data_IF_160768401976
#
_entry.id   IF_160768401976
#
_cell.length_a   1.000
_cell.length_b   1.000
_cell.length_c   1.000
_cell.angle_alpha   90.00
_cell.angle_beta   90.00
_cell.angle_gamma   90.00
#
_symmetry.space_group_name_H-M   'P 1'
#
loop_
_entity.id
_entity.type
_entity.pdbx_description
1 polymer ?
#
# COMPACT_ATOMS: atom_id res chain seq x y z
N UNK A 1 -8.39 18.66 -11.42
CA UNK A 1 -8.73 17.34 -10.98
C UNK A 1 -7.96 16.27 -10.24
N UNK A 2 -9.14 15.08 -9.55
CA UNK A 2 -8.11 14.63 -8.59
C UNK A 2 -7.98 12.96 -9.52
N UNK A 3 -6.45 12.64 -8.78
CA UNK A 3 -5.78 11.51 -9.65
C UNK A 3 -6.25 10.28 -8.77
N UNK A 4 -6.22 9.54 -9.02
CA UNK A 4 -6.28 7.98 -7.88
C UNK A 4 -5.24 7.17 -8.21
N UNK A 5 -4.20 6.41 -7.54
CA UNK A 5 -3.37 5.38 -7.39
C UNK A 5 -3.83 3.80 -6.24
N UNK A 6 -3.71 3.14 -6.88
CA UNK A 6 -3.89 2.07 -5.39
C UNK A 6 -2.27 1.12 -5.71
N UNK A 7 -2.22 0.85 -4.40
CA UNK A 7 -0.65 0.08 -4.09
C UNK A 7 -1.33 -1.58 -3.34
N UNK A 8 -1.24 -2.18 -3.97
CA UNK A 8 -1.64 -3.60 -3.69
C UNK A 8 -0.62 -4.54 -3.21
N UNK A 9 -0.81 -4.82 -1.68
CA UNK A 9 0.51 -5.84 -1.07
C UNK A 9 -0.21 -7.05 -0.42
N UNK A 10 0.13 -8.19 -0.79
CA UNK A 10 0.24 -9.42 -0.76
C UNK A 10 1.09 -10.60 0.35
N UNK A 11 0.87 -10.19 1.28
CA UNK A 11 1.53 -10.91 2.56
C UNK A 11 1.10 -12.18 2.75
N UNK A 12 2.26 -12.86 3.45
CA UNK A 12 1.48 -14.17 4.45
C UNK A 12 1.28 -14.19 5.35
N UNK A 13 0.12 -14.56 6.21
CA UNK A 13 -0.48 -14.18 6.96
C UNK A 13 -0.03 -15.05 8.27
N UNK A 14 1.12 -15.61 8.25
CA UNK A 14 2.38 -17.04 8.94
C UNK A 14 3.32 -16.43 9.26
N UNK A 15 3.85 -16.34 10.45
CA UNK A 15 5.02 -15.63 11.08
C UNK A 15 5.75 -16.70 10.76
N UNK A 16 6.36 -17.99 10.31
CA UNK A 16 7.30 -18.53 10.40
C UNK A 16 7.76 -17.72 8.81
N UNK A 17 7.22 -17.16 8.04
CA UNK A 17 7.28 -16.46 6.72
C UNK A 17 7.70 -15.26 7.39
N UNK A 18 8.09 -14.70 8.75
CA UNK A 18 8.59 -13.49 9.24
C UNK A 18 9.55 -12.82 8.48
N UNK A 19 10.81 -13.75 7.91
CA UNK A 19 11.91 -12.56 7.14
C UNK A 19 11.26 -12.04 5.92
N UNK A 20 10.47 -12.81 4.84
CA UNK A 20 9.26 -12.64 3.90
C UNK A 20 8.53 -11.28 4.00
N UNK A 21 7.98 -11.68 4.85
CA UNK A 21 6.70 -10.76 5.39
C UNK A 21 6.93 -9.94 5.83
N UNK A 22 8.21 -9.63 6.38
CA UNK A 22 8.82 -8.16 6.71
C UNK A 22 9.69 -7.38 5.62
N UNK A 23 9.92 -7.90 4.41
CA UNK A 23 10.65 -7.59 3.72
C UNK A 23 9.63 -6.79 2.64
N UNK A 24 8.85 -7.52 2.71
CA UNK A 24 7.28 -7.69 1.55
C UNK A 24 6.75 -5.61 2.09
N UNK A 25 6.60 -5.97 3.31
CA UNK A 25 6.11 -4.74 3.72
C UNK A 25 6.73 -3.59 3.75
N UNK A 26 8.34 -3.82 3.91
CA UNK A 26 9.56 -2.23 4.02
C UNK A 26 9.28 -2.50 2.48
N UNK A 27 8.67 -2.79 1.73
CA UNK A 27 8.97 -2.87 0.17
C UNK A 27 7.32 -2.14 -0.04
N UNK A 28 6.22 -2.18 0.45
CA UNK A 28 5.03 -1.17 0.63
C UNK A 28 5.52 0.04 1.19
N UNK A 29 6.04 -0.09 2.58
CA UNK A 29 6.14 1.04 2.93
C UNK A 29 7.61 2.11 2.04
N UNK A 30 8.15 1.99 1.27
CA UNK A 30 9.28 2.27 0.62
C UNK A 30 8.41 3.00 -0.39
N UNK A 31 7.52 2.24 -1.58
CA UNK A 31 5.83 2.22 -2.86
C UNK A 31 5.16 3.50 -1.80
N UNK A 32 4.62 3.39 -1.12
CA UNK A 32 3.76 4.43 -0.40
C UNK A 32 4.64 5.42 -0.21
N UNK A 33 6.31 5.68 0.35
CA UNK A 33 6.63 6.56 0.72
C UNK A 33 7.16 7.45 -0.63
N UNK A 34 7.43 6.71 -1.79
CA UNK A 34 7.89 7.71 -3.16
C UNK A 34 6.09 8.36 -3.63
N UNK A 35 5.00 7.50 -3.53
CA UNK A 35 3.48 8.33 -3.94
C UNK A 35 3.63 9.69 -3.04
N UNK A 36 4.13 9.78 -1.67
CA UNK A 36 3.91 10.54 -0.79
C UNK A 36 5.14 12.01 -1.70
N UNK A 37 5.83 11.07 -1.77
CA UNK A 37 7.03 12.22 -2.42
C UNK A 37 6.36 13.10 -3.73
N UNK A 38 5.90 12.22 -4.69
CA UNK A 38 5.16 12.78 -5.72
C UNK A 38 4.21 13.36 -5.78
N UNK A 39 3.53 13.86 -4.30
CA UNK A 39 2.52 14.43 -3.84
C UNK A 39 0.80 13.44 -4.15
N UNK A 40 1.09 12.24 -3.46
CA UNK A 40 -0.01 11.75 -3.37
C UNK A 40 -0.49 11.61 -2.37
N UNK A 41 -1.74 11.88 -1.27
CA UNK A 41 -2.16 11.40 0.11
C UNK A 41 -2.60 9.79 0.34
N UNK A 42 -2.67 9.31 0.70
CA UNK A 42 -3.07 8.13 1.94
C UNK A 42 -4.05 8.54 1.60
N UNK A 43 -5.67 7.82 1.11
CA UNK A 43 -6.55 8.15 1.63
C UNK A 43 -7.32 6.80 2.05
N UNK A 44 -6.87 5.81 1.81
CA UNK A 44 -7.50 4.59 2.84
C UNK A 44 -6.50 3.18 2.69
N UNK A 45 -6.48 2.24 3.37
CA UNK A 45 -6.06 1.37 3.36
C UNK A 45 -7.36 0.08 3.41
N UNK A 46 -7.38 -0.67 2.47
CA UNK A 46 -8.38 -2.11 2.77
C UNK A 46 -7.40 -3.41 3.41
N UNK A 47 -7.61 -4.00 4.23
CA UNK A 47 -7.24 -5.04 4.20
C UNK A 47 -8.11 -6.19 4.43
N UNK A 48 -7.49 -7.26 3.41
CA UNK A 48 -8.28 -8.58 3.30
C UNK A 48 -7.85 -9.35 3.69
N UNK A 49 -8.35 -10.30 4.77
CA UNK A 49 -7.78 -11.38 5.05
C UNK A 49 -8.20 -12.86 4.77
N UNK A 50 -7.39 -13.16 4.25
CA UNK A 50 -7.11 -14.66 4.37
C UNK A 50 -6.40 -15.54 5.00
N UNK A 51 -7.05 -17.15 4.92
CA UNK A 51 -6.30 -17.94 5.73
C UNK A 51 -4.65 -18.10 5.56
N UNK A 52 -4.00 -18.22 4.36
CA UNK A 52 -3.03 -18.00 4.05
C UNK A 52 -1.99 -16.63 4.55
N UNK A 53 -3.19 -15.80 3.66
CA UNK A 53 -2.28 -14.42 3.34
C UNK A 53 -3.06 -13.29 3.53
N UNK A 54 -2.68 -12.41 3.49
CA UNK A 54 -3.07 -10.84 4.19
C UNK A 54 -2.91 -9.72 2.71
N UNK A 55 -3.99 -9.32 2.15
CA UNK A 55 -3.70 -8.21 0.74
C UNK A 55 -3.88 -7.00 1.66
N UNK A 56 -3.18 -5.97 1.45
CA UNK A 56 -3.19 -4.43 1.75
C UNK A 56 -3.59 -3.85 0.17
N UNK A 57 -4.93 -2.89 0.44
CA UNK A 57 -5.31 -2.68 -0.91
C UNK A 57 -4.98 -0.82 -0.28
N UNK A 58 -4.35 -0.11 -0.69
CA UNK A 58 -3.99 1.28 -0.19
C UNK A 58 -4.46 2.02 -1.71
N UNK A 59 -5.53 3.23 -1.23
CA UNK A 59 -6.07 3.99 -2.11
C UNK A 59 -5.05 5.21 -1.80
N UNK A 60 -4.82 5.53 -2.71
CA UNK A 60 -3.94 7.29 -2.58
C UNK A 60 -4.59 8.59 -3.94
N UNK A 61 -4.43 9.38 -3.30
CA UNK A 61 -5.21 10.90 -4.19
C UNK A 61 -4.91 11.89 -4.03
N UNK A 62 -4.65 12.24 -5.36
CA UNK A 62 -3.50 13.49 -5.35
C UNK A 62 -4.41 14.69 -6.12
N UNK A 63 -4.48 15.49 -5.66
CA UNK A 63 -5.60 16.98 -6.48
C UNK A 63 -4.25 17.69 -7.36
N UNK A 64 -4.62 17.46 -8.72
CA UNK A 64 -4.12 18.50 -9.72
C UNK A 64 -4.59 20.15 -9.31
N UNK A 65 -3.45 20.50 -9.03
CA UNK A 65 -2.94 22.28 -8.72
C UNK A 65 -3.43 23.15 -9.53
N UNK A 66 -4.15 22.76 -11.10
CA UNK A 66 -5.09 23.33 -11.80
C UNK A 66 -6.27 22.54 -11.95
N UNK A 67 -7.23 23.28 -10.85
CA UNK A 67 -8.50 23.23 -11.09
C UNK A 67 -9.05 24.96 -11.11
#
# INVERSE_FOLDING_TARGET
>A
MQQIRTVTTTVPSVDHLGPMRGRQLADRDLDLAKLTEAGYVLASTHTIAGEERVTFVDTLTREDPTA
#
